data_IF_553472342876
#
_entry.id   IF_553472342876
#
_cell.length_a   1.000
_cell.length_b   1.000
_cell.length_c   1.000
_cell.angle_alpha   90.00
_cell.angle_beta   90.00
_cell.angle_gamma   90.00
#
_symmetry.space_group_name_H-M   'P 1'
#
loop_
_entity.id
_entity.type
_entity.pdbx_description
1 polymer ?
#
# COMPACT_ATOMS: atom_id res chain seq x y z
N UNK A 1 -35.95 13.58 14.52
CA UNK A 1 -35.97 13.43 13.53
C UNK A 1 -34.64 13.68 12.86
N UNK A 2 -33.85 14.50 12.70
CA UNK A 2 -32.45 14.51 12.55
C UNK A 2 -31.43 13.63 13.39
N UNK A 3 -31.94 13.62 14.27
CA UNK A 3 -30.85 13.37 15.46
C UNK A 3 -30.69 11.33 15.57
N UNK A 4 -31.86 10.65 15.14
CA UNK A 4 -32.24 9.80 14.83
C UNK A 4 -32.01 9.39 12.93
N UNK A 5 -31.76 9.94 12.11
CA UNK A 5 -31.10 9.73 11.16
C UNK A 5 -29.81 9.95 11.25
N UNK A 6 -28.70 11.02 11.52
CA UNK A 6 -27.62 10.92 12.20
C UNK A 6 -27.33 9.54 12.99
N UNK A 7 -27.98 9.31 13.86
CA UNK A 7 -27.50 7.89 14.88
C UNK A 7 -27.41 6.84 14.02
N UNK A 8 -28.58 6.46 12.64
CA UNK A 8 -28.91 5.38 11.79
C UNK A 8 -27.77 5.25 11.10
N UNK A 9 -27.04 6.71 10.18
CA UNK A 9 -26.00 6.71 9.16
C UNK A 9 -24.71 6.38 10.01
N UNK A 10 -24.43 6.75 10.98
CA UNK A 10 -23.46 6.46 11.72
C UNK A 10 -23.59 4.93 12.07
N UNK A 11 -24.47 4.12 12.79
CA UNK A 11 -24.11 3.01 13.02
C UNK A 11 -24.44 2.13 11.53
N UNK A 12 -24.82 2.62 10.74
CA UNK A 12 -24.46 1.87 9.30
C UNK A 12 -23.47 1.70 8.87
N UNK A 13 -22.48 2.98 8.66
CA UNK A 13 -21.39 2.93 8.19
C UNK A 13 -20.15 2.50 9.20
N UNK A 14 -20.75 2.41 10.75
CA UNK A 14 -19.22 1.46 11.55
C UNK A 14 -19.86 0.35 11.23
N UNK A 15 -21.27 -0.40 11.61
CA UNK A 15 -21.72 -1.72 11.30
C UNK A 15 -21.02 -2.05 9.50
N UNK A 16 -21.45 -1.58 9.16
CA UNK A 16 -20.61 -2.02 7.51
C UNK A 16 -19.30 -2.09 7.29
N UNK A 17 -18.48 -1.03 7.59
CA UNK A 17 -16.80 -1.08 8.10
C UNK A 17 -16.34 -2.26 8.66
N UNK A 18 -17.07 -2.52 9.77
CA UNK A 18 -16.48 -3.62 10.56
C UNK A 18 -16.72 -4.54 9.46
N UNK A 19 -17.95 -5.08 9.21
CA UNK A 19 -18.59 -6.39 8.02
C UNK A 19 -17.90 -6.46 7.21
N UNK A 20 -17.11 -5.23 6.77
CA UNK A 20 -16.60 -5.54 5.40
C UNK A 20 -14.87 -5.70 5.46
N UNK A 21 -14.38 -5.37 6.79
CA UNK A 21 -13.14 -5.70 7.31
C UNK A 21 -13.06 -6.83 7.37
N UNK A 22 -14.37 -7.65 8.64
CA UNK A 22 -14.48 -8.81 8.85
C UNK A 22 -14.58 -9.88 7.23
N UNK A 23 -15.19 -9.75 6.29
CA UNK A 23 -15.02 -10.51 5.50
C UNK A 23 -13.96 -10.52 4.45
N UNK A 24 -13.29 -9.28 4.28
CA UNK A 24 -11.67 -9.26 3.87
C UNK A 24 -10.34 -9.65 4.46
N UNK A 25 -10.63 -10.09 5.95
CA UNK A 25 -9.62 -10.43 6.64
C UNK A 25 -9.12 -12.02 5.50
N UNK A 26 -9.73 -12.69 5.06
CA UNK A 26 -9.78 -14.31 4.49
C UNK A 26 -10.15 -14.09 3.30
N UNK A 27 -11.40 -13.45 2.81
CA UNK A 27 -11.39 -13.50 1.08
C UNK A 27 -10.27 -12.52 0.30
N UNK A 28 -9.76 -13.14 -1.16
CA UNK A 28 -9.29 -11.95 -1.64
C UNK A 28 -9.82 -10.86 -2.27
N UNK A 29 -9.11 -9.84 -2.09
CA UNK A 29 -9.37 -8.51 -2.21
C UNK A 29 -9.88 -8.11 -4.41
N UNK A 30 -10.70 -8.36 -4.68
CA UNK A 30 -10.80 -8.31 -6.33
C UNK A 30 -10.67 -6.86 -7.05
N UNK A 31 -10.86 -5.77 -5.82
CA UNK A 31 -10.13 -4.68 -6.43
C UNK A 31 -10.14 -3.23 -5.05
N UNK A 32 -9.75 -2.46 -5.62
CA UNK A 32 -9.70 -1.28 -4.37
C UNK A 32 -10.43 -0.21 -4.86
N UNK A 33 -10.36 0.86 -3.61
CA UNK A 33 -10.74 2.20 -3.90
C UNK A 33 -10.08 3.06 -4.63
N UNK A 34 -8.67 2.69 -4.84
CA UNK A 34 -8.05 3.36 -5.64
C UNK A 34 -7.87 2.92 -7.12
N UNK A 35 -7.83 1.55 -7.16
CA UNK A 35 -8.00 0.74 -8.49
C UNK A 35 -9.28 1.50 -9.31
N UNK A 36 -10.59 1.59 -8.36
CA UNK A 36 -11.77 2.40 -8.62
C UNK A 36 -11.54 4.05 -9.38
N UNK A 37 -10.39 4.43 -8.26
CA UNK A 37 -10.14 5.79 -8.72
C UNK A 37 -9.56 6.19 -9.75
N UNK A 38 -8.95 5.20 -10.53
CA UNK A 38 -8.13 5.23 -11.44
C UNK A 38 -8.75 5.37 -12.89
N UNK A 39 -9.99 4.41 -12.81
CA UNK A 39 -10.49 4.07 -14.10
C UNK A 39 -11.74 5.36 -14.29
N UNK A 40 -11.70 6.24 -13.02
CA UNK A 40 -12.17 7.35 -12.56
C UNK A 40 -11.60 8.62 -13.38
N UNK A 41 -10.48 8.99 -13.28
CA UNK A 41 -9.49 10.13 -13.54
C UNK A 41 -9.10 9.63 -14.99
N UNK A 42 -8.68 8.40 -15.58
CA UNK A 42 -9.07 8.84 -16.90
C UNK A 42 -10.30 8.87 -17.65
N UNK A 43 -11.05 8.55 -17.07
CA UNK A 43 -12.48 9.27 -17.65
C UNK A 43 -12.93 10.61 -17.45
N UNK A 44 -12.41 11.23 -16.50
CA UNK A 44 -11.71 12.68 -16.11
C UNK A 44 -11.34 13.82 -17.10
N UNK A 45 -10.50 12.97 -17.16
CA UNK A 45 -9.18 13.57 -17.72
C UNK A 45 -9.08 13.48 -19.12
N UNK A 46 -9.56 12.53 -20.06
CA UNK A 46 -9.46 12.45 -21.81
C UNK A 46 -10.23 11.28 -21.88
N UNK A 47 -11.72 11.16 -20.86
CA UNK A 47 -12.42 10.30 -21.49
C UNK A 47 -12.56 8.86 -21.79
N UNK A 48 -10.96 8.37 -22.04
CA UNK A 48 -10.57 6.92 -21.92
C UNK A 48 -11.02 5.85 -20.71
N UNK A 49 -10.76 4.68 -21.35
CA UNK A 49 -10.14 3.94 -20.11
C UNK A 49 -9.16 2.79 -20.40
N UNK A 50 -8.60 2.84 -19.11
CA UNK A 50 -7.58 1.56 -19.75
C UNK A 50 -7.48 0.83 -18.24
N UNK A 51 -7.40 -0.55 -18.82
CA UNK A 51 -7.79 -1.88 -18.37
C UNK A 51 -6.75 -1.61 -17.09
N UNK A 52 -7.40 -2.31 -15.99
CA UNK A 52 -6.16 -2.59 -15.08
C UNK A 52 -5.46 -3.71 -15.05
N UNK A 53 -4.37 -3.82 -14.96
CA UNK A 53 -3.49 -5.13 -15.04
C UNK A 53 -3.34 -5.51 -13.76
N UNK A 54 -3.94 -6.25 -13.42
CA UNK A 54 -4.38 -6.91 -11.48
C UNK A 54 -4.92 -8.97 -11.67
N UNK A 55 -3.57 -9.06 -10.76
CA UNK A 55 -3.42 -10.50 -10.32
C UNK A 55 -3.87 -10.46 -8.37
N UNK A 56 -4.61 -11.43 -8.09
CA UNK A 56 -4.48 -11.65 -6.78
C UNK A 56 -4.03 -13.03 -6.76
N UNK A 57 -2.92 -13.08 -5.98
CA UNK A 57 -2.18 -14.16 -5.11
C UNK A 57 -2.13 -14.76 -3.81
N UNK A 58 -2.35 -15.41 -3.64
CA UNK A 58 -1.67 -16.33 -1.91
C UNK A 58 -0.68 -16.06 -1.59
N UNK A 59 0.01 -15.91 0.03
CA UNK A 59 1.16 -15.77 0.57
C UNK A 59 2.02 -16.70 -0.22
N UNK A 60 1.20 -18.03 -0.42
CA UNK A 60 2.43 -19.02 -1.10
C UNK A 60 3.19 -18.80 -2.49
N UNK A 61 2.69 -18.00 -3.36
CA UNK A 61 2.78 -17.68 -4.33
C UNK A 61 3.45 -16.50 -4.59
N UNK A 62 4.03 -15.43 -3.37
CA UNK A 62 4.77 -14.31 -3.55
C UNK A 62 6.51 -14.82 -2.93
N UNK A 63 7.61 -14.72 -3.66
CA UNK A 63 8.54 -14.59 -2.50
C UNK A 63 8.75 -13.88 -1.66
N UNK A 64 9.13 -14.38 -0.63
CA UNK A 64 9.70 -14.01 0.61
C UNK A 64 10.05 -12.40 0.72
N UNK A 65 11.22 -12.85 0.06
CA UNK A 65 11.91 -11.48 -0.87
C UNK A 65 11.41 -10.34 -0.77
N UNK A 66 9.98 -10.62 -1.54
CA UNK A 66 8.87 -8.78 -2.09
C UNK A 66 8.45 -8.82 -0.79
N UNK A 67 8.16 -9.46 0.83
CA UNK A 67 7.75 -8.94 1.49
C UNK A 67 8.76 -8.20 2.25
N UNK A 68 9.88 -8.96 2.56
CA UNK A 68 11.30 -8.02 3.25
C UNK A 68 11.68 -7.13 2.30
N UNK A 69 11.36 -6.81 1.45
CA UNK A 69 11.73 -6.07 0.67
C UNK A 69 10.84 -4.53 0.53
N UNK A 70 9.80 -4.71 0.91
CA UNK A 70 8.67 -3.89 1.04
C UNK A 70 8.47 -3.58 2.75
N UNK A 71 8.80 -4.31 3.56
CA UNK A 71 9.16 -4.07 5.22
C UNK A 71 10.14 -3.20 5.11
N UNK A 72 11.21 -3.27 4.45
CA UNK A 72 12.44 -2.46 4.23
C UNK A 72 12.59 -1.30 4.00
N UNK A 73 11.93 -0.58 2.84
CA UNK A 73 11.54 0.37 2.16
C UNK A 73 10.22 1.37 2.91
N UNK A 74 9.45 0.64 2.97
CA UNK A 74 8.28 1.27 3.27
C UNK A 74 7.54 1.20 4.81
N UNK A 75 8.58 0.51 5.49
CA UNK A 75 7.82 0.49 6.89
C UNK A 75 8.88 -0.68 7.61
N UNK A 76 9.87 -0.41 8.49
CA UNK A 76 11.16 -1.60 8.86
C UNK A 76 10.75 -1.79 10.17
N UNK A 77 9.94 -1.21 10.80
CA UNK A 77 9.00 -1.22 12.17
C UNK A 77 7.86 -2.09 11.92
N UNK A 78 7.41 -2.55 11.11
CA UNK A 78 5.74 -3.02 10.70
C UNK A 78 5.45 -4.11 11.63
N UNK A 79 6.14 -4.91 12.11
CA UNK A 79 5.49 -5.65 13.11
C UNK A 79 6.09 -5.40 14.64
N UNK A 80 6.78 -4.10 15.11
CA UNK A 80 6.51 -3.65 15.98
C UNK A 80 5.61 -2.68 16.68
N UNK A 81 4.80 -2.32 15.95
CA UNK A 81 3.77 -1.22 15.97
C UNK A 81 2.01 -1.82 15.43
N UNK A 82 0.92 -0.82 15.92
CA UNK A 82 -0.24 -1.61 15.62
C UNK A 82 -0.27 -0.59 14.50
N UNK A 83 -0.05 -0.09 13.63
CA UNK A 83 -0.14 0.64 12.52
C UNK A 83 0.22 1.87 11.89
N UNK A 84 0.17 2.73 13.40
CA UNK A 84 1.33 3.79 13.99
C UNK A 84 2.49 3.83 14.22
N UNK A 85 3.44 4.01 13.18
CA UNK A 85 4.96 3.96 14.06
C UNK A 85 5.13 5.23 14.66
N UNK A 86 5.07 5.36 16.05
CA UNK A 86 5.45 6.93 16.81
C UNK A 86 6.78 6.79 16.67
N UNK A 87 7.70 6.44 16.52
CA UNK A 87 9.17 6.64 16.12
C UNK A 87 9.44 6.90 15.17
N UNK A 88 8.85 6.40 14.03
CA UNK A 88 9.41 7.25 12.54
C UNK A 88 8.48 8.93 12.49
N UNK A 89 7.32 8.93 13.12
CA UNK A 89 6.92 10.14 13.43
C UNK A 89 7.62 10.92 13.85
N UNK A 90 8.03 10.75 15.07
CA UNK A 90 8.80 11.72 16.28
C UNK A 90 10.02 11.85 15.29
N UNK A 91 11.06 10.94 14.96
CA UNK A 91 12.23 10.86 14.03
C UNK A 91 12.14 11.51 12.92
N UNK A 92 11.07 11.74 12.20
CA UNK A 92 10.91 12.80 10.87
C UNK A 92 10.69 14.16 11.22
N UNK A 93 9.69 14.08 12.37
CA UNK A 93 10.06 15.56 13.13
C UNK A 93 10.81 16.48 13.72
N UNK A 94 11.47 15.73 14.41
CA UNK A 94 13.10 15.99 14.78
C UNK A 94 14.14 15.94 13.62
N UNK A 95 14.16 15.81 12.64
CA UNK A 95 15.24 15.60 11.52
C UNK A 95 14.43 17.01 10.50
N UNK A 96 12.81 17.27 10.74
CA UNK A 96 12.42 18.73 10.15
C UNK A 96 13.39 19.80 11.09
N UNK A 97 12.78 19.81 12.21
CA UNK A 97 13.18 20.81 13.11
C UNK A 97 14.52 21.23 12.88
N UNK A 98 15.74 20.46 12.58
CA UNK A 98 17.08 20.29 12.66
C UNK A 98 17.54 20.67 11.10
N UNK A 99 16.15 21.04 10.22
CA UNK A 99 16.50 21.94 8.77
C UNK A 99 16.72 20.65 8.03
N UNK A 100 16.21 19.93 8.10
CA UNK A 100 15.94 18.25 7.30
C UNK A 100 14.65 18.61 6.31
N UNK A 101 14.75 17.90 5.46
CA UNK A 101 13.07 17.46 4.68
C UNK A 101 12.49 16.82 5.61
N UNK A 102 11.02 17.06 5.83
CA UNK A 102 9.88 16.33 6.66
C UNK A 102 9.84 15.21 5.42
N UNK A 103 9.63 13.83 6.19
CA UNK A 103 9.79 12.88 5.60
C UNK A 103 7.85 12.35 5.54
N UNK A 104 7.54 11.33 4.89
CA UNK A 104 6.00 10.67 5.07
C UNK A 104 6.43 9.63 6.16
N UNK A 105 5.70 9.31 7.24
CA UNK A 105 5.98 8.62 7.95
C UNK A 105 4.48 7.57 7.87
N UNK A 106 3.72 7.12 7.02
CA UNK A 106 2.91 6.69 6.82
C UNK A 106 3.19 5.18 6.68
N UNK A 107 2.73 4.10 7.12
CA UNK A 107 2.79 2.43 7.66
C UNK A 107 2.23 1.98 6.46
N UNK A 108 2.62 0.67 6.69
CA UNK A 108 1.90 -0.35 5.48
C UNK A 108 0.55 0.13 5.78
N UNK A 109 -0.06 -0.43 6.67
CA UNK A 109 -1.07 -0.31 7.49
C UNK A 109 -2.15 0.54 7.17
N UNK A 110 -1.67 2.05 7.17
CA UNK A 110 -2.42 3.33 6.45
C UNK A 110 -2.53 3.23 5.27
N UNK A 111 -1.04 2.60 4.43
CA UNK A 111 -1.02 3.08 3.00
C UNK A 111 -2.16 1.61 2.52
N UNK A 112 -2.22 0.93 3.02
CA UNK A 112 -3.79 -0.95 2.59
C UNK A 112 -4.91 -0.31 3.44
N UNK A 113 -5.10 0.54 4.22
CA UNK A 113 -6.42 1.49 4.62
C UNK A 113 -7.00 2.47 3.58
N UNK A 114 -5.92 3.28 3.18
CA UNK A 114 -6.05 4.60 1.87
C UNK A 114 -6.46 3.54 0.97
N UNK A 115 -5.14 2.82 0.39
CA UNK A 115 -5.68 2.41 -0.88
C UNK A 115 -6.91 1.61 -1.31
N UNK A 116 -7.31 0.71 -0.24
CA UNK A 116 -8.03 -0.58 -0.19
C UNK A 116 -9.69 0.24 -0.25
N UNK A 117 -9.58 1.03 1.38
CA UNK A 117 -11.07 1.97 1.56
C UNK A 117 -11.40 3.30 0.93
N UNK A 118 -10.16 3.97 0.96
CA UNK A 118 -10.70 5.59 0.06
C UNK A 118 -9.82 5.83 -1.33
N UNK A 119 -10.54 7.13 -1.40
CA UNK A 119 -9.97 7.59 -2.30
C UNK A 119 -9.00 8.93 -2.54
N UNK A 120 -8.13 9.02 -3.27
CA UNK A 120 -6.94 9.61 -3.02
C UNK A 120 -7.52 11.46 -2.73
N UNK A 121 -8.43 11.95 -2.15
CA UNK A 121 -8.54 13.16 -1.77
C UNK A 121 -7.91 13.31 -0.92
N UNK A 122 -7.26 14.49 -0.62
CA UNK A 122 -6.27 15.80 0.30
C UNK A 122 -7.63 16.52 1.38
N UNK A 123 -8.37 15.79 2.37
CA UNK A 123 -9.03 16.11 3.13
C UNK A 123 -8.60 15.79 4.28
N UNK A 124 -9.25 16.67 5.56
CA UNK A 124 -9.19 16.06 6.75
C UNK A 124 -9.98 14.99 7.33
N UNK A 125 -10.86 14.58 6.66
CA UNK A 125 -12.01 14.02 6.98
C UNK A 125 -11.92 12.49 6.53
N UNK A 126 -10.82 12.63 4.94
CA UNK A 126 -10.24 11.43 4.75
C UNK A 126 -9.28 10.59 5.18
N UNK A 127 -8.52 11.32 6.15
CA UNK A 127 -7.20 11.23 6.63
C UNK A 127 -8.07 10.86 8.78
N UNK A 128 -9.26 11.54 8.96
CA UNK A 128 -10.01 10.78 10.11
C UNK A 128 -10.28 8.73 9.75
N UNK A 129 -10.85 9.24 8.23
CA UNK A 129 -11.13 8.24 7.69
C UNK A 129 -10.04 6.66 7.78
N UNK A 130 -8.85 7.27 6.86
CA UNK A 130 -7.49 6.53 7.24
C UNK A 130 -7.45 6.08 8.31
N UNK A 131 -7.23 6.85 9.69
CA UNK A 131 -7.45 6.36 10.79
C UNK A 131 -8.29 5.00 11.27
N UNK A 132 -9.58 5.74 10.96
CA UNK A 132 -10.79 4.69 11.50
C UNK A 132 -10.12 3.08 11.15
N UNK A 133 -10.20 3.27 9.83
CA UNK A 133 -9.79 1.76 8.52
C UNK A 133 -8.64 1.30 9.06
N UNK A 134 -7.35 2.08 9.60
CA UNK A 134 -6.10 1.32 9.52
C UNK A 134 -6.14 0.76 11.49
N UNK A 135 -6.82 1.27 12.42
CA UNK A 135 -7.41 0.79 13.49
C UNK A 135 -8.06 -0.71 13.19
N UNK A 136 -9.23 -0.71 12.76
CA UNK A 136 -9.93 -1.75 12.03
C UNK A 136 -9.34 -2.66 11.82
N UNK A 137 -8.17 -2.64 11.00
CA UNK A 137 -7.31 -3.70 9.92
C UNK A 137 -6.39 -4.42 11.32
N UNK A 138 -5.92 -3.65 11.77
CA UNK A 138 -4.77 -4.06 12.74
C UNK A 138 -5.74 -4.66 13.89
N UNK A 139 -6.51 -4.42 14.37
CA UNK A 139 -7.36 -5.03 15.07
C UNK A 139 -8.16 -6.43 14.42
N UNK A 140 -8.57 -6.43 13.26
CA UNK A 140 -9.58 -7.48 12.77
C UNK A 140 -8.41 -8.62 12.11
N UNK A 141 -6.71 -7.99 11.42
CA UNK A 141 -6.16 -8.62 10.48
C UNK A 141 -4.99 -9.36 11.00
N UNK A 142 -4.96 -10.15 11.07
CA UNK A 142 -2.84 -10.49 11.17
C UNK A 142 -2.17 -9.81 10.20
N UNK A 143 -0.60 -9.03 10.97
CA UNK A 143 -0.14 -8.86 10.14
C UNK A 143 0.79 -9.01 8.91
N UNK A 144 0.48 -9.98 8.27
CA UNK A 144 0.92 -11.16 7.36
C UNK A 144 -0.60 -11.37 6.36
N UNK A 145 -1.36 -10.65 6.84
CA UNK A 145 -2.74 -10.42 6.23
C UNK A 145 -2.44 -9.30 5.44
N UNK A 146 -2.38 -7.95 6.52
CA UNK A 146 -2.00 -6.68 5.98
C UNK A 146 -0.99 -6.84 5.24
N UNK A 147 -0.10 -7.48 5.02
CA UNK A 147 1.60 -7.32 4.31
C UNK A 147 0.77 -8.18 2.66
N UNK A 148 0.20 -9.39 2.93
CA UNK A 148 -0.42 -9.75 1.88
C UNK A 148 -1.32 -9.09 1.09
N UNK A 149 -2.13 -8.35 2.02
CA UNK A 149 -2.99 -7.28 1.08
C UNK A 149 -2.32 -6.64 0.37
N UNK A 150 -1.49 -5.59 1.03
CA UNK A 150 -0.68 -4.41 0.23
C UNK A 150 0.37 -4.81 -1.06
N UNK A 151 0.78 -6.49 -0.96
CA UNK A 151 1.45 -6.69 -2.05
C UNK A 151 0.45 -6.70 -3.51
N UNK A 152 -0.75 -7.26 -3.06
CA UNK A 152 -1.40 -7.29 -4.18
C UNK A 152 -2.54 -6.25 -4.35
N UNK A 153 -2.43 -4.88 -3.60
CA UNK A 153 -2.98 -3.81 -4.01
C UNK A 153 -2.02 -2.69 -4.82
N UNK A 154 -1.45 -3.08 -4.12
CA UNK A 154 -0.07 -1.70 -4.25
C UNK A 154 0.13 -2.01 -5.58
N UNK A 155 0.25 -0.18 -6.10
CA UNK A 155 0.66 0.40 -7.61
C UNK A 155 2.02 0.25 -8.13
N UNK A 156 2.48 -0.80 -8.74
CA UNK A 156 3.75 -0.65 -9.27
C UNK A 156 4.03 -0.17 -10.88
N UNK A 157 3.13 0.55 -11.64
CA UNK A 157 3.41 1.01 -12.67
C UNK A 157 1.65 1.59 -12.79
N UNK A 158 1.49 2.63 -14.41
CA UNK A 158 0.61 3.10 -14.34
C UNK A 158 -0.71 1.81 -14.89
N UNK A 159 -1.44 2.04 -14.43
CA UNK A 159 -2.55 0.78 -14.53
C UNK A 159 -2.09 -0.52 -14.15
N UNK A 160 -1.00 -1.00 -13.13
CA UNK A 160 -0.18 -1.90 -12.87
C UNK A 160 -0.43 -2.12 -11.17
N UNK A 161 -1.31 -3.20 -11.16
CA UNK A 161 -1.56 -3.09 -9.61
C UNK A 161 -1.49 -4.92 -9.18
N UNK A 162 -0.33 -5.58 -7.83
CA UNK A 162 0.10 -6.10 -7.16
C UNK A 162 1.22 -6.77 -8.17
N UNK A 163 1.69 -7.35 -6.81
CA UNK A 163 3.31 -7.90 -7.17
C UNK A 163 3.79 -8.68 -8.31
N UNK A 164 1.81 -10.02 -8.47
CA UNK A 164 2.22 -10.71 -9.63
C UNK A 164 2.12 -9.77 -11.16
N UNK A 165 1.28 -8.96 -11.04
CA UNK A 165 1.21 -8.47 -12.61
C UNK A 165 2.25 -7.79 -12.85
N UNK A 166 3.09 -6.96 -11.80
CA UNK A 166 4.34 -6.57 -11.71
C UNK A 166 5.38 -7.44 -12.01
N UNK A 167 5.54 -8.43 -11.46
CA UNK A 167 6.40 -9.31 -11.66
C UNK A 167 6.55 -9.95 -13.28
N UNK A 168 5.19 -10.16 -13.40
CA UNK A 168 5.05 -10.58 -15.06
C UNK A 168 5.43 -9.65 -15.95
N UNK A 169 5.17 -8.65 -15.80
CA UNK A 169 5.41 -7.06 -17.26
C UNK A 169 6.82 -6.46 -16.58
N UNK A 170 7.23 -6.85 -15.61
CA UNK A 170 8.93 -6.24 -15.87
C UNK A 170 10.44 -7.15 -15.82
N UNK A 171 9.69 -8.58 -15.87
CA UNK A 171 10.11 -9.48 -15.36
C UNK A 171 10.12 -10.95 -16.30
N UNK A 172 8.74 -11.15 -16.37
CA UNK A 172 8.21 -12.48 -17.39
C UNK A 172 8.50 -13.26 -16.60
N UNK A 173 7.84 -13.33 -14.94
CA UNK A 173 8.12 -14.79 -13.90
C UNK A 173 7.01 -14.50 -13.14
N UNK A 174 7.04 -15.81 -12.39
CA UNK A 174 6.05 -15.24 -11.16
C UNK A 174 6.49 -14.35 -10.12
N UNK A 175 5.42 -14.01 -8.78
CA UNK A 175 5.99 -13.28 -8.11
C UNK A 175 6.80 -14.62 -6.99
N UNK A 176 6.59 -15.57 -7.03
CA UNK A 176 7.56 -16.38 -5.83
C UNK A 176 8.92 -16.60 -6.55
N UNK A 177 9.01 -16.47 -7.80
CA UNK A 177 10.30 -16.92 -8.70
C UNK A 177 11.16 -15.33 -8.28
N UNK A 178 10.78 -14.52 -8.24
CA UNK A 178 11.64 -13.31 -8.30
C UNK A 178 12.71 -12.81 -7.08
N UNK A 179 14.41 -12.87 -7.69
CA UNK A 179 14.66 -12.73 -6.60
C UNK A 179 15.16 -11.68 -5.82
N UNK A 180 15.94 -11.34 -4.95
CA UNK A 180 16.09 -10.26 -3.46
C UNK A 180 16.47 -9.21 -4.62
N UNK A 181 17.38 -9.38 -5.53
CA UNK A 181 17.59 -7.98 -5.99
C UNK A 181 16.25 -7.22 -6.81
N UNK A 182 15.26 -8.07 -7.59
CA UNK A 182 14.41 -7.91 -8.54
C UNK A 182 13.20 -7.16 -7.42
N UNK A 183 13.10 -7.88 -6.11
CA UNK A 183 12.14 -7.60 -5.45
C UNK A 183 12.39 -6.39 -4.86
N UNK A 184 13.76 -6.12 -4.58
CA UNK A 184 14.16 -4.47 -3.98
C UNK A 184 14.09 -3.36 -5.25
N UNK A 185 13.87 -3.81 -6.38
CA UNK A 185 14.13 -2.89 -7.45
C UNK A 185 12.69 -2.21 -7.06
N UNK A 186 11.14 -4.19 -7.11
CA UNK A 186 9.89 -3.60 -7.33
C UNK A 186 9.75 -2.28 -6.10
N UNK A 187 10.30 -3.00 -5.30
CA UNK A 187 9.78 -2.10 -3.72
C UNK A 187 10.56 -0.01 -3.99
N UNK A 188 11.37 -0.28 -4.77
CA UNK A 188 12.21 0.95 -4.86
C UNK A 188 10.89 1.86 -6.09
N UNK A 189 10.12 1.26 -6.73
CA UNK A 189 9.70 2.07 -7.62
C UNK A 189 8.03 2.47 -6.51
N UNK A 190 7.57 2.07 -5.62
CA UNK A 190 6.49 2.15 -5.14
C UNK A 190 6.34 4.05 -4.50
N UNK A 191 7.29 4.49 -4.24
CA UNK A 191 7.33 5.82 -3.51
C UNK A 191 6.81 6.84 -4.83
N UNK A 192 6.93 6.27 -6.32
CA UNK A 192 6.19 6.96 -7.52
C UNK A 192 6.13 5.80 -8.41
N UNK A 193 5.34 5.68 -8.80
CA UNK A 193 5.43 4.30 -9.44
C UNK A 193 4.80 4.54 -11.13
N UNK A 194 4.51 5.73 -11.26
CA UNK A 194 4.09 5.66 -12.48
C UNK A 194 5.12 6.52 -13.26
N UNK A 195 6.08 6.83 -12.60
CA UNK A 195 7.50 7.78 -12.72
C UNK A 195 8.70 6.95 -12.77
N UNK A 196 8.86 6.05 -11.70
CA UNK A 196 9.99 5.17 -11.14
C UNK A 196 9.75 3.70 -12.02
N UNK A 197 10.10 3.38 -13.68
CA UNK A 197 10.20 2.28 -14.39
C UNK A 197 10.99 1.29 -13.76
N UNK A 198 10.80 -0.45 -13.39
CA UNK A 198 11.42 -1.13 -13.04
C UNK A 198 11.86 -2.22 -14.23
N UNK A 199 11.70 -1.69 -15.15
CA UNK A 199 12.01 -2.33 -16.70
C UNK A 199 13.18 -1.68 -17.06
N UNK A 200 13.73 0.32 -17.10
CA UNK A 200 14.63 1.03 -17.40
C UNK A 200 14.59 1.77 -15.91
N UNK A 201 15.51 1.31 -14.97
CA UNK A 201 15.66 1.86 -14.07
C UNK A 201 16.79 2.85 -13.91
N UNK A 202 16.32 3.94 -13.35
CA UNK A 202 17.22 5.19 -13.39
C UNK A 202 18.36 4.80 -12.60
N UNK A 203 19.50 5.73 -12.55
CA UNK A 203 20.89 6.18 -11.04
C UNK A 203 20.25 6.12 -10.12
N UNK A 204 19.06 7.23 -10.34
CA UNK A 204 18.46 6.96 -8.69
C UNK A 204 17.27 6.11 -8.62
N UNK A 205 16.68 4.85 -9.01
CA UNK A 205 16.17 4.16 -8.82
C UNK A 205 17.33 3.06 -8.37
N UNK A 206 18.22 2.41 -9.09
CA UNK A 206 19.54 1.89 -8.48
C UNK A 206 19.60 2.05 -7.20
N UNK A 207 19.73 3.05 -6.89
CA UNK A 207 20.79 3.98 -5.56
C UNK A 207 19.73 3.70 -4.54
N UNK A 208 18.75 3.70 -4.91
CA UNK A 208 17.19 3.22 -3.94
C UNK A 208 17.01 2.10 -3.38
N UNK A 209 17.13 0.98 -4.33
CA UNK A 209 17.09 -0.63 -4.72
C UNK A 209 18.16 -1.12 -3.67
N UNK A 210 19.56 -0.15 -4.32
CA UNK A 210 20.71 -0.55 -3.09
C UNK A 210 20.53 -0.32 -1.50
N UNK A 211 19.90 0.65 -1.57
CA UNK A 211 19.88 0.95 -0.12
C UNK A 211 19.06 -0.17 0.87
N UNK A 212 17.96 -0.41 -0.26
CA UNK A 212 16.98 -1.49 0.38
C UNK A 212 17.62 -2.84 0.66
N UNK A 213 18.15 -3.35 -0.80
CA UNK A 213 18.96 -4.59 -0.38
C UNK A 213 19.94 -4.63 0.57
N UNK A 214 21.08 -3.21 1.47
CA UNK A 214 21.31 -3.17 2.42
C UNK A 214 20.00 -3.18 4.23
N UNK A 215 19.12 -2.42 3.66
CA UNK A 215 18.31 -2.67 4.73
C UNK A 215 17.76 -3.86 5.39
N UNK A 216 17.54 -5.06 4.38
CA UNK A 216 16.80 -6.42 4.13
C UNK A 216 17.96 -7.20 4.74
N UNK A 217 19.58 -6.52 4.73
CA UNK A 217 20.42 -7.75 5.66
C UNK A 217 20.34 -7.67 6.70
N UNK A 218 19.84 -6.29 7.13
CA UNK A 218 20.06 -5.89 8.73
C UNK A 218 18.86 -5.81 9.36
N UNK A 219 17.42 -6.74 8.84
CA UNK A 219 16.76 -6.76 9.41
C UNK A 219 16.74 -8.30 9.78
#
# INVERSE_FOLDING_TARGET
MLRNVAFYLLFTFLASSIGLCVLLRWAPVPTSAFMVYRHIEDLMDDGSFKPIQYSWVGAKKISTYASSAVIASEDQRFFQHSGFDLHSIQSSIDTYMDGGRLRGASTISQQVAKNLFLTPSKSFVRKGLEVWFTLLIELLWSKERILLVYLNIAEFGDHLFGIEAASQRYFGIHANQISRSQAALLAATLPNPILLRAARPSSYLLKRQHWILRQMQNQ
#
